data_IF_605934294012
#
_entry.id   IF_605934294012
#
_cell.length_a   1.000
_cell.length_b   1.000
_cell.length_c   1.000
_cell.angle_alpha   90.00
_cell.angle_beta   90.00
_cell.angle_gamma   90.00
#
_symmetry.space_group_name_H-M   'P 1'
#
loop_
_entity.id
_entity.type
_entity.pdbx_description
1 polymer ?
#
# COMPACT_ATOMS: atom_id res chain seq x y z
N UNK A 1 14.86 15.21 -16.70
CA UNK A 1 13.93 16.12 -17.73
C UNK A 1 12.34 16.40 -16.83
N UNK A 2 11.99 17.58 -17.47
CA UNK A 2 11.26 18.10 -16.31
C UNK A 2 9.63 17.42 -16.59
N UNK A 3 8.86 16.87 -15.48
CA UNK A 3 7.81 16.15 -15.60
C UNK A 3 6.57 17.34 -15.71
N UNK A 4 6.46 17.89 -16.50
CA UNK A 4 5.57 18.72 -17.29
C UNK A 4 3.97 18.77 -16.92
N UNK A 5 3.57 19.53 -15.96
CA UNK A 5 2.22 19.20 -15.35
C UNK A 5 1.44 19.42 -16.82
N UNK A 6 0.14 17.93 -16.55
CA UNK A 6 -1.30 18.45 -17.22
C UNK A 6 -2.45 18.19 -16.67
N UNK A 7 -3.00 19.00 -16.38
CA UNK A 7 -4.80 18.74 -15.99
C UNK A 7 -5.31 18.65 -14.79
N UNK A 8 -4.86 18.73 -13.28
CA UNK A 8 -5.25 18.79 -12.43
C UNK A 8 -6.65 19.79 -12.67
N UNK A 9 -8.19 19.13 -12.39
CA UNK A 9 -9.49 19.64 -12.85
C UNK A 9 -9.85 20.01 -11.57
N UNK A 10 -9.99 21.26 -10.98
CA UNK A 10 -10.21 21.97 -9.39
C UNK A 10 -11.64 21.58 -9.59
N UNK A 11 -11.96 20.08 -8.57
CA UNK A 11 -13.47 20.24 -7.82
C UNK A 11 -13.75 21.01 -6.93
N UNK A 12 -14.41 22.27 -7.34
CA UNK A 12 -14.67 23.23 -6.06
C UNK A 12 -15.19 22.68 -5.15
N UNK A 13 -15.20 22.96 -3.84
CA UNK A 13 -15.94 22.93 -2.62
C UNK A 13 -17.41 23.27 -2.82
N UNK A 14 -17.87 22.34 -2.36
CA UNK A 14 -19.67 22.78 -1.86
C UNK A 14 -19.66 22.35 -0.87
N UNK A 15 -20.66 23.33 -0.07
CA UNK A 15 -21.02 23.08 1.29
C UNK A 15 -22.08 22.13 1.23
N UNK A 16 -21.90 21.38 2.94
CA UNK A 16 -23.69 20.48 3.14
C UNK A 16 -24.60 20.98 3.26
N UNK A 17 -25.22 20.94 2.45
CA UNK A 17 -26.87 21.35 2.43
C UNK A 17 -27.83 20.76 2.05
N UNK A 18 -27.53 20.18 0.58
CA UNK A 18 -28.34 19.71 -0.18
C UNK A 18 -28.17 17.74 -0.44
N UNK A 19 -28.75 16.78 -0.64
CA UNK A 19 -28.40 15.79 0.00
C UNK A 19 -28.17 15.44 -1.56
N UNK A 20 -26.75 15.32 -2.08
CA UNK A 20 -26.32 15.32 -3.62
C UNK A 20 -25.54 13.70 -2.94
N UNK A 21 -26.29 12.79 -3.96
CA UNK A 21 -25.20 11.88 -3.93
C UNK A 21 -23.84 12.13 -4.52
N UNK A 22 -22.69 11.63 -3.56
CA UNK A 22 -21.27 12.03 -4.06
C UNK A 22 -21.30 10.47 -4.97
N UNK A 23 -21.43 10.51 -6.33
CA UNK A 23 -20.78 9.62 -7.06
C UNK A 23 -19.60 9.87 -6.77
N UNK A 24 -18.79 9.61 -6.38
CA UNK A 24 -17.38 9.40 -6.37
C UNK A 24 -16.85 8.62 -7.87
N UNK A 25 -16.63 8.96 -9.17
CA UNK A 25 -16.48 8.77 -9.91
C UNK A 25 -14.94 7.93 -10.02
N UNK A 26 -14.80 7.04 -9.10
CA UNK A 26 -13.31 6.47 -9.27
C UNK A 26 -12.74 5.74 -10.41
N UNK A 27 -12.30 6.59 -11.14
CA UNK A 27 -11.63 6.15 -12.71
C UNK A 27 -10.03 5.22 -12.65
N UNK A 28 -10.30 4.62 -11.41
CA UNK A 28 -9.01 3.98 -11.63
C UNK A 28 -8.04 4.86 -10.85
N UNK A 29 -6.97 4.18 -10.52
CA UNK A 29 -5.85 4.78 -9.61
C UNK A 29 -4.45 4.80 -10.81
N UNK A 30 -3.40 6.37 -10.89
CA UNK A 30 -2.59 6.40 -11.79
C UNK A 30 -1.68 5.96 -10.94
N UNK A 31 -0.22 5.24 -11.28
CA UNK A 31 0.32 4.90 -10.55
C UNK A 31 2.33 4.89 -11.14
N UNK A 32 2.62 5.73 -11.21
CA UNK A 32 3.45 6.53 -12.19
C UNK A 32 2.94 6.41 -13.86
N UNK A 33 3.74 5.56 -14.49
CA UNK A 33 3.05 5.47 -16.44
C UNK A 33 1.98 4.76 -16.12
N UNK A 34 1.46 3.60 -15.14
CA UNK A 34 0.46 2.57 -15.02
C UNK A 34 -0.88 3.43 -14.76
N UNK A 35 -1.92 3.01 -15.47
CA UNK A 35 -3.59 3.58 -15.39
C UNK A 35 -3.97 2.03 -14.56
N UNK A 36 -4.29 1.74 -13.36
CA UNK A 36 -5.13 0.87 -12.91
C UNK A 36 -6.35 1.17 -12.96
N UNK A 37 -6.99 -0.26 -13.06
CA UNK A 37 -8.40 -0.02 -13.48
C UNK A 37 -9.34 -0.11 -12.55
N UNK A 38 -8.83 -0.03 -11.17
CA UNK A 38 -9.59 -0.09 -9.47
C UNK A 38 -8.83 0.39 -8.74
N UNK A 39 -9.59 0.85 -7.58
CA UNK A 39 -8.88 1.44 -6.17
C UNK A 39 -8.81 0.31 -5.00
N UNK A 40 -9.00 -1.00 -5.16
CA UNK A 40 -8.80 -2.25 -3.73
C UNK A 40 -7.68 -2.96 -4.39
N UNK A 41 -7.17 -2.88 -3.49
CA UNK A 41 -5.52 -3.56 -3.25
C UNK A 41 -5.20 -5.18 -2.26
N UNK A 42 -4.72 -6.10 -2.80
CA UNK A 42 -4.21 -6.97 -1.76
C UNK A 42 -3.09 -6.52 -1.00
N UNK A 43 -3.80 -6.79 0.79
CA UNK A 43 -2.08 -6.25 1.69
C UNK A 43 -1.03 -7.90 1.17
N UNK A 44 0.10 -7.08 1.40
CA UNK A 44 0.91 -8.29 1.41
C UNK A 44 0.87 -8.69 3.16
N UNK A 45 0.88 -10.56 3.36
CA UNK A 45 0.58 -11.22 4.35
C UNK A 45 1.26 -12.19 4.63
N UNK A 46 2.52 -12.32 5.14
CA UNK A 46 3.37 -13.38 5.19
C UNK A 46 3.15 -14.71 5.84
N UNK A 47 3.32 -15.96 4.65
CA UNK A 47 2.37 -17.10 5.14
C UNK A 47 1.09 -17.14 4.24
N UNK A 48 0.63 -16.00 3.29
CA UNK A 48 -0.48 -16.12 3.14
C UNK A 48 -1.01 -15.28 1.45
N UNK A 49 0.22 -14.40 1.15
CA UNK A 49 -0.15 -13.65 -0.35
C UNK A 49 1.03 -14.24 -1.06
N UNK A 50 1.15 -15.68 -1.04
CA UNK A 50 1.74 -16.52 -2.34
C UNK A 50 0.54 -16.21 -3.88
N UNK A 51 1.58 -16.47 -4.98
CA UNK A 51 1.18 -16.22 -5.92
C UNK A 51 -0.45 -16.28 -6.74
N UNK A 52 -0.44 -17.82 -6.02
CA UNK A 52 -1.62 -18.57 -6.16
C UNK A 52 -2.61 -17.34 -5.72
N UNK A 53 -3.08 -17.08 -4.31
CA UNK A 53 -3.48 -16.46 -3.59
C UNK A 53 -3.92 -14.75 -4.39
N UNK A 54 -2.57 -13.93 -4.96
CA UNK A 54 -2.46 -12.98 -5.38
C UNK A 54 -3.34 -12.67 -6.77
N UNK A 55 -2.91 -13.87 -7.68
CA UNK A 55 -3.93 -14.30 -9.01
C UNK A 55 -5.15 -14.27 -8.44
N UNK A 56 -5.94 -15.00 -7.85
CA UNK A 56 -7.07 -15.36 -7.47
C UNK A 56 -7.52 -13.95 -6.92
N UNK A 57 -7.20 -13.26 -6.34
CA UNK A 57 -7.66 -11.62 -5.90
C UNK A 57 -7.53 -11.07 -6.79
N UNK A 58 -6.50 -10.96 -7.95
CA UNK A 58 -6.65 -10.11 -8.94
C UNK A 58 -7.82 -10.50 -10.38
N UNK A 59 -8.40 -11.60 -10.09
CA UNK A 59 -9.30 -12.13 -11.04
C UNK A 59 -10.46 -11.80 -10.34
N UNK A 60 -10.41 -11.72 -8.88
CA UNK A 60 -11.72 -11.01 -7.93
C UNK A 60 -11.70 -9.44 -8.70
N UNK A 61 -10.98 -8.65 -9.09
CA UNK A 61 -11.19 -7.35 -8.88
C UNK A 61 -10.27 -6.40 -7.94
N UNK A 62 -9.27 -7.21 -7.65
CA UNK A 62 -7.99 -6.64 -7.10
C UNK A 62 -7.11 -5.66 -8.60
N UNK A 63 -7.24 -4.50 -7.91
CA UNK A 63 -6.25 -3.20 -9.10
C UNK A 63 -4.70 -3.66 -9.18
N UNK A 64 -3.98 -3.98 -7.97
CA UNK A 64 -3.36 -5.14 -8.17
C UNK A 64 -2.60 -5.69 -6.45
N UNK A 65 -1.68 -6.58 -6.38
CA UNK A 65 -1.75 -7.24 -5.05
C UNK A 65 -0.31 -7.28 -4.93
N UNK A 66 0.41 -6.86 -3.28
CA UNK A 66 1.45 -7.34 -2.81
C UNK A 66 1.98 -8.46 -2.24
N UNK A 67 2.99 -8.29 -2.88
CA UNK A 67 3.77 -10.08 -2.42
C UNK A 67 3.74 -10.08 -0.98
N UNK A 68 4.39 -11.10 -0.55
CA UNK A 68 5.11 -11.47 0.63
C UNK A 68 6.13 -10.20 1.16
N UNK A 69 6.94 -9.87 2.09
CA UNK A 69 8.32 -8.85 2.43
C UNK A 69 9.02 -9.58 2.01
N UNK A 70 10.25 -9.64 1.21
CA UNK A 70 11.17 -10.32 0.94
C UNK A 70 12.64 -9.34 1.97
N UNK A 71 13.33 -10.08 2.18
CA UNK A 71 14.32 -8.91 3.16
C UNK A 71 15.83 -8.86 2.54
N UNK A 72 15.99 -7.71 2.20
CA UNK A 72 16.68 -7.11 1.95
C UNK A 72 18.63 -7.43 1.94
N UNK A 73 18.77 -8.20 3.32
CA UNK A 73 20.16 -8.52 3.49
C UNK A 73 20.67 -9.36 2.39
N UNK A 74 21.60 -8.90 2.14
CA UNK A 74 22.71 -9.68 0.98
C UNK A 74 23.16 -11.21 1.03
N UNK A 75 23.53 -11.63 2.55
CA UNK A 75 22.92 -13.47 3.06
C UNK A 75 21.85 -13.49 2.39
N UNK A 76 20.80 -13.37 2.80
CA UNK A 76 19.43 -13.74 2.31
C UNK A 76 18.74 -13.77 1.09
N UNK A 77 19.22 -13.22 -0.05
CA UNK A 77 19.25 -13.51 -1.30
C UNK A 77 19.54 -14.33 -2.08
N UNK A 78 19.79 -15.34 -1.97
CA UNK A 78 20.64 -16.54 -2.09
C UNK A 78 19.60 -17.96 -2.14
N UNK A 79 18.74 -17.51 -0.82
CA UNK A 79 17.54 -18.10 -0.34
C UNK A 79 16.64 -18.50 -1.18
N UNK A 80 16.34 -20.02 -1.35
CA UNK A 80 15.33 -20.27 -2.04
C UNK A 80 13.38 -19.53 -1.60
N UNK A 81 13.68 -19.03 -0.38
CA UNK A 81 12.55 -18.74 -0.10
C UNK A 81 12.16 -17.23 -0.52
N UNK A 82 13.73 -16.10 -0.43
CA UNK A 82 14.01 -15.06 -0.93
C UNK A 82 13.41 -14.91 -2.40
N UNK A 83 13.92 -15.73 -3.19
CA UNK A 83 13.85 -16.11 -4.42
C UNK A 83 12.27 -16.10 -5.15
N UNK A 84 11.45 -16.87 -4.51
CA UNK A 84 10.39 -17.00 -4.65
C UNK A 84 9.52 -15.41 -4.14
N UNK A 85 10.17 -15.23 -3.32
CA UNK A 85 8.99 -13.15 -2.80
C UNK A 85 9.89 -12.40 -4.29
N UNK A 86 10.82 -12.68 -4.92
CA UNK A 86 11.27 -11.63 -5.92
C UNK A 86 10.62 -12.25 -7.15
N UNK A 87 10.18 -13.07 -7.22
CA UNK A 87 9.73 -14.01 -8.61
C UNK A 87 8.39 -13.16 -8.58
N UNK A 88 7.89 -12.48 -10.13
CA UNK A 88 6.77 -12.07 -11.04
C UNK A 88 6.37 -13.56 -11.38
N UNK A 89 4.97 -13.74 -11.09
CA UNK A 89 4.20 -14.44 -11.45
C UNK A 89 3.62 -13.38 -12.96
N UNK A 90 3.77 -14.07 -14.10
CA UNK A 90 3.24 -13.52 -15.32
C UNK A 90 1.87 -13.70 -15.22
N UNK A 91 1.50 -13.84 -14.85
CA UNK A 91 -0.52 -13.76 -14.53
C UNK A 91 -0.69 -11.80 -13.81
N UNK A 92 0.28 -11.91 -12.90
CA UNK A 92 0.04 -10.70 -12.23
C UNK A 92 0.77 -9.80 -13.41
N UNK A 93 -0.43 -9.05 -13.77
CA UNK A 93 -0.25 -7.69 -15.25
C UNK A 93 0.93 -6.32 -14.30
N UNK A 94 0.78 -6.41 -13.48
CA UNK A 94 1.53 -5.09 -12.29
C UNK A 94 1.94 -6.11 -10.87
N UNK A 95 2.69 -6.12 -10.98
CA UNK A 95 3.87 -7.61 -10.01
C UNK A 95 4.34 -6.27 -9.07
N UNK A 96 4.12 -6.52 -7.88
CA UNK A 96 4.44 -5.67 -7.05
C UNK A 96 5.67 -6.61 -5.63
N UNK A 97 6.55 -6.22 -5.55
CA UNK A 97 7.82 -6.83 -4.87
C UNK A 97 7.92 -5.77 -3.71
N UNK A 98 7.17 -6.36 -2.54
CA UNK A 98 7.63 -5.53 -1.43
C UNK A 98 9.09 -6.18 -0.27
N UNK A 99 10.10 -5.35 -0.46
CA UNK A 99 11.33 -5.52 0.25
C UNK A 99 11.36 -4.92 1.41
N UNK A 100 11.85 -5.48 2.79
CA UNK A 100 12.29 -5.46 4.26
C UNK A 100 13.48 -5.37 4.36
N UNK A 101 13.99 -4.28 5.32
CA UNK A 101 15.70 -4.06 5.86
C UNK A 101 15.41 -2.45 6.44
N UNK A 102 16.81 -2.19 7.05
CA UNK A 102 17.13 -1.45 7.96
C UNK A 102 18.16 -0.52 7.39
N UNK A 103 19.27 -1.27 6.42
CA UNK A 103 20.71 -0.67 5.76
C UNK A 103 19.82 -0.21 4.43
N UNK A 104 19.95 1.55 4.16
CA UNK A 104 20.02 2.03 3.06
C UNK A 104 20.52 1.41 2.14
N UNK A 105 21.71 0.83 1.89
CA UNK A 105 22.60 0.09 0.66
C UNK A 105 21.96 -0.97 0.75
N UNK A 106 21.48 -1.95 1.67
CA UNK A 106 20.95 -2.90 1.33
C UNK A 106 19.29 -3.21 0.62
N UNK A 107 18.81 -1.83 1.04
CA UNK A 107 17.20 -2.11 0.78
C UNK A 107 17.56 -1.38 -0.99
N UNK A 108 18.69 -0.44 -1.26
CA UNK A 108 19.05 0.01 -3.16
C UNK A 108 19.05 -1.29 -3.62
N UNK A 109 19.80 -2.06 -3.25
CA UNK A 109 20.33 -3.24 -3.70
C UNK A 109 19.04 -4.66 -4.46
N UNK A 110 18.27 -4.19 -3.24
CA UNK A 110 17.20 -5.26 -2.85
C UNK A 110 15.91 -4.42 -4.08
N UNK A 111 15.50 -3.40 -4.36
CA UNK A 111 14.91 -2.67 -5.09
C UNK A 111 15.37 -2.91 -6.57
N UNK A 112 16.96 -2.80 -6.78
CA UNK A 112 17.24 -2.91 -7.84
C UNK A 112 17.42 -4.26 -8.33
N UNK A 113 17.47 -5.60 -7.42
CA UNK A 113 17.08 -7.01 -7.85
C UNK A 113 15.64 -6.80 -8.35
N UNK A 114 14.65 -6.51 -7.45
CA UNK A 114 13.05 -6.85 -7.49
C UNK A 114 12.56 -6.22 -9.40
N UNK A 115 13.31 -5.04 -9.37
CA UNK A 115 13.12 -4.14 -10.92
C UNK A 115 13.93 -5.72 -12.18
N UNK A 116 14.68 -5.58 -11.98
CA UNK A 116 15.81 -7.11 -12.36
C UNK A 116 14.62 -8.16 -12.61
N UNK A 117 14.07 -8.30 -11.79
CA UNK A 117 13.00 -9.72 -11.59
C UNK A 117 12.05 -9.31 -12.79
N UNK A 118 11.47 -8.11 -12.63
CA UNK A 118 10.16 -7.90 -13.53
C UNK A 118 9.69 -7.27 -12.96
N UNK A 119 9.70 -7.11 -11.48
CA UNK A 119 8.52 -5.90 -10.74
C UNK A 119 7.82 -4.45 -11.32
N UNK A 120 7.21 -4.60 -11.21
CA UNK A 120 6.06 -3.47 -12.20
C UNK A 120 6.35 -2.09 -11.30
N UNK A 121 5.98 -2.92 -9.74
CA UNK A 121 6.65 -1.69 -8.95
C UNK A 121 7.29 -2.33 -7.79
N UNK A 122 8.30 -1.46 -7.05
CA UNK A 122 8.68 -1.95 -5.60
C UNK A 122 7.97 -1.38 -4.82
N UNK A 123 7.87 -2.20 -2.85
CA UNK A 123 7.21 -1.75 -2.23
C UNK A 123 7.86 -1.90 -1.02
N UNK A 124 8.14 -0.43 0.13
CA UNK A 124 9.07 -0.55 1.22
C UNK A 124 8.14 -0.96 2.07
N UNK A 125 8.86 -1.69 3.02
CA UNK A 125 7.86 -2.42 4.15
C UNK A 125 8.41 -1.58 5.52
N UNK A 126 7.08 -0.56 5.71
CA UNK A 126 7.52 0.10 7.41
C UNK A 126 6.41 -0.24 8.24
N UNK A 127 5.58 -0.83 8.13
CA UNK A 127 4.59 -1.78 8.47
C UNK A 127 4.42 -2.80 9.46
N UNK A 128 5.58 -4.06 8.97
CA UNK A 128 5.60 -4.89 10.31
C UNK A 128 5.87 -4.93 11.43
N UNK A 129 4.57 -5.27 12.42
CA UNK A 129 5.07 -5.22 13.99
C UNK A 129 5.74 -6.76 14.56
N UNK A 130 6.17 -7.69 13.43
CA UNK A 130 6.49 -8.70 14.28
C UNK A 130 7.75 -8.67 14.89
N UNK A 131 7.89 -9.33 16.34
CA UNK A 131 8.72 -9.00 17.04
C UNK A 131 10.49 -9.28 16.76
N UNK A 132 10.62 -10.66 15.51
CA UNK A 132 11.34 -11.03 14.84
C UNK A 132 11.52 -9.62 13.78
N UNK A 133 11.30 -9.02 13.42
CA UNK A 133 11.67 -8.36 12.21
C UNK A 133 11.89 -6.72 13.03
N UNK A 134 10.95 -5.85 14.23
CA UNK A 134 11.31 -4.94 14.94
C UNK A 134 12.46 -5.05 15.42
N UNK A 135 12.79 -6.47 16.11
CA UNK A 135 14.49 -6.59 16.36
C UNK A 135 15.44 -6.43 15.68
N UNK A 136 15.72 -6.50 14.40
CA UNK A 136 16.53 -6.13 13.77
C UNK A 136 16.01 -4.68 13.25
N UNK A 137 15.34 -3.79 13.67
CA UNK A 137 15.16 -2.58 13.63
C UNK A 137 14.63 -2.42 12.24
N UNK A 138 13.85 -3.11 11.28
CA UNK A 138 13.23 -3.38 10.36
C UNK A 138 11.97 -2.99 10.63
N UNK A 139 10.90 -3.07 9.21
CA UNK A 139 9.74 -2.82 9.56
C UNK A 139 9.47 -1.78 10.06
N UNK A 140 8.29 -1.59 11.08
CA UNK A 140 7.57 -0.34 11.63
C UNK A 140 8.92 0.05 12.52
N UNK A 141 10.00 -0.76 13.41
CA UNK A 141 10.74 0.11 14.08
C UNK A 141 11.30 1.13 13.11
N UNK A 142 11.75 0.77 11.75
CA UNK A 142 12.20 2.15 11.03
C UNK A 142 11.60 3.57 11.54
N UNK A 143 10.16 3.27 11.59
CA UNK A 143 9.34 4.49 11.66
C UNK A 143 9.88 5.42 13.31
N UNK A 144 10.32 4.56 14.16
CA UNK A 144 11.16 5.43 15.13
C UNK A 144 12.51 6.36 15.22
N UNK A 145 12.81 6.24 14.22
CA UNK A 145 13.97 6.84 13.50
C UNK A 145 13.68 7.56 12.04
N UNK A 146 12.95 8.53 12.44
CA UNK A 146 12.32 9.33 10.91
C UNK A 146 13.70 10.00 9.73
N UNK A 147 15.06 10.06 10.31
CA UNK A 147 15.92 10.09 9.32
C UNK A 147 16.53 9.12 8.92
N UNK A 148 16.56 8.08 9.54
CA UNK A 148 17.03 6.55 8.95
C UNK A 148 15.61 6.07 7.78
N UNK A 149 14.33 6.57 8.03
CA UNK A 149 13.14 5.92 7.20
C UNK A 149 13.38 7.44 6.22
N UNK A 150 13.96 8.09 5.90
CA UNK A 150 14.16 8.98 4.80
C UNK A 150 15.38 8.49 4.39
N UNK A 151 16.66 8.22 4.91
CA UNK A 151 17.91 7.61 3.93
C UNK A 151 17.41 6.39 3.69
N UNK A 152 16.63 5.40 4.03
CA UNK A 152 16.22 4.43 3.25
C UNK A 152 15.19 4.79 2.06
N UNK A 153 14.24 5.48 2.21
CA UNK A 153 13.58 6.42 0.69
C UNK A 153 14.44 7.07 -0.47
N UNK A 154 15.22 7.85 0.34
CA UNK A 154 16.19 8.22 -1.08
C UNK A 154 17.17 7.05 -1.81
N UNK A 155 17.57 6.19 -1.14
CA UNK A 155 18.29 4.93 -1.20
C UNK A 155 17.74 4.32 -2.65
N UNK A 156 16.29 3.83 -1.73
CA UNK A 156 15.54 3.09 -3.18
C UNK A 156 15.37 3.89 -3.76
N UNK A 157 14.64 5.06 -3.64
CA UNK A 157 14.30 5.53 -5.01
C UNK A 157 14.96 5.87 -6.11
N UNK A 158 16.40 6.13 -6.09
CA UNK A 158 17.78 6.56 -6.77
C UNK A 158 18.09 5.20 -7.37
N UNK A 159 18.04 3.94 -6.74
CA UNK A 159 18.28 2.58 -7.57
C UNK A 159 17.63 2.23 -8.49
N UNK A 160 16.26 2.66 -8.47
CA UNK A 160 15.52 2.07 -9.35
C UNK A 160 14.70 3.33 -10.24
N UNK A 161 14.39 2.45 -11.48
CA UNK A 161 13.30 3.68 -12.76
C UNK A 161 11.69 2.89 -12.61
N UNK A 162 11.69 1.98 -12.12
CA UNK A 162 10.10 2.05 -11.88
C UNK A 162 9.70 2.80 -10.92
N UNK A 163 8.58 2.58 -10.88
CA UNK A 163 7.40 2.73 -9.28
C UNK A 163 7.58 2.62 -7.97
N UNK A 164 7.67 2.92 -6.96
CA UNK A 164 8.16 2.86 -5.67
C UNK A 164 6.91 3.49 -5.15
N UNK A 165 7.05 2.54 -3.58
CA UNK A 165 5.62 2.71 -3.11
C UNK A 165 6.24 2.12 -1.44
N UNK A 166 5.46 3.00 -0.50
CA UNK A 166 5.62 2.44 1.27
C UNK A 166 4.72 2.03 1.59
N UNK A 167 4.92 1.26 2.43
CA UNK A 167 3.63 0.63 3.39
C UNK A 167 3.81 0.59 4.76
N UNK A 168 3.68 1.37 5.17
CA UNK A 168 3.45 1.80 6.80
C UNK A 168 2.51 1.87 7.68
N UNK A 169 2.59 1.92 9.07
CA UNK A 169 1.65 2.10 10.24
C UNK A 169 1.84 3.82 10.99
N UNK A 170 0.53 4.06 11.51
CA UNK A 170 0.47 5.54 11.78
C UNK A 170 1.58 6.11 12.60
N UNK A 171 2.37 4.91 12.89
CA UNK A 171 3.80 5.11 14.11
C UNK A 171 4.17 4.02 15.00
N UNK A 172 5.25 4.12 15.74
CA UNK A 172 5.42 3.39 16.59
C UNK A 172 4.53 2.87 18.14
N UNK A 173 4.24 4.01 18.54
CA UNK A 173 2.84 4.37 19.16
C UNK A 173 2.00 5.54 19.61
N UNK A 174 1.25 5.51 20.43
CA UNK A 174 0.46 6.47 20.40
C UNK A 174 1.11 8.46 20.59
N UNK A 175 2.66 8.14 21.40
CA UNK A 175 3.08 8.92 21.64
C UNK A 175 4.21 9.66 20.24
N UNK A 176 4.28 8.51 19.54
CA UNK A 176 5.40 8.39 18.77
C UNK A 176 4.59 7.88 16.87
N UNK A 177 3.85 9.21 16.78
CA UNK A 177 2.81 8.65 14.71
C UNK A 177 4.14 9.66 14.22
N UNK A 178 4.46 9.00 13.14
CA UNK A 178 5.61 9.59 12.41
C UNK A 178 4.87 9.46 10.66
N UNK A 179 4.32 9.08 10.85
CA UNK A 179 3.18 8.74 9.19
C UNK A 179 3.14 9.82 9.10
N UNK A 180 2.72 10.95 8.67
CA UNK A 180 2.59 12.38 8.22
C UNK A 180 4.59 12.83 7.61
N UNK A 181 5.36 12.49 8.70
CA UNK A 181 6.49 13.24 8.19
C UNK A 181 7.04 12.42 7.29
N UNK A 182 6.92 10.73 7.82
CA UNK A 182 7.46 9.82 6.56
C UNK A 182 6.81 9.79 5.30
N UNK A 183 5.30 10.10 5.15
CA UNK A 183 4.58 10.42 3.85
C UNK A 183 5.48 11.29 3.04
N UNK A 184 5.62 12.74 3.96
CA UNK A 184 6.28 13.71 2.81
C UNK A 184 7.63 13.57 2.52
N UNK A 185 8.51 12.74 3.14
CA UNK A 185 9.49 12.49 3.01
C UNK A 185 9.38 11.45 1.79
N UNK A 186 8.71 10.19 2.01
CA UNK A 186 8.48 9.79 0.51
C UNK A 186 8.46 10.42 -0.63
N UNK A 187 7.19 11.29 -0.42
CA UNK A 187 6.75 12.05 -1.58
C UNK A 187 8.26 12.83 -2.41
N UNK A 188 8.78 13.48 -1.74
CA UNK A 188 9.88 14.10 -1.91
C UNK A 188 11.40 13.22 -2.22
N UNK A 189 10.96 12.60 -1.59
CA UNK A 189 11.95 11.50 -2.33
C UNK A 189 11.78 10.40 -3.77
N UNK A 190 10.16 11.02 -4.19
CA UNK A 190 10.14 10.48 -5.59
C UNK A 190 9.16 9.52 -5.62
N UNK A 191 8.65 8.48 -4.29
CA UNK A 191 7.50 7.59 -4.50
C UNK A 191 6.08 8.24 -5.15
N UNK A 192 5.93 7.18 -5.60
CA UNK A 192 4.06 7.56 -6.05
C UNK A 192 2.85 7.03 -5.13
N UNK A 193 3.54 6.39 -4.64
CA UNK A 193 2.15 5.88 -4.31
C UNK A 193 2.65 5.58 -2.33
N UNK A 194 1.55 6.23 -1.15
CA UNK A 194 1.80 5.47 0.19
C UNK A 194 0.44 5.03 0.38
N UNK A 195 1.10 3.58 1.16
CA UNK A 195 -0.27 2.81 1.89
C UNK A 195 -0.16 3.02 3.86
N UNK A 196 -1.27 3.47 4.29
CA UNK A 196 -1.76 3.74 5.41
C UNK A 196 -1.68 2.66 6.32
N UNK A 197 -2.04 1.59 7.26
CA UNK A 197 -2.26 1.17 7.83
C UNK A 197 -2.74 1.87 9.49
N UNK A 198 -4.03 1.95 9.57
CA UNK A 198 -4.53 2.98 10.71
C UNK A 198 -3.49 2.30 11.83
N UNK A 199 -2.91 1.66 12.76
CA UNK A 199 -3.24 1.80 13.76
C UNK A 199 -1.31 1.64 13.93
N UNK A 200 -1.06 1.89 14.92
CA UNK A 200 0.33 2.01 15.79
C UNK A 200 0.84 0.51 15.78
N UNK A 201 2.40 0.63 15.70
CA UNK A 201 2.58 -0.95 16.08
C UNK A 201 2.63 -1.63 17.23
N UNK A 202 2.90 -0.51 18.62
CA UNK A 202 2.17 -0.89 19.48
C UNK A 202 0.52 -2.08 19.90
N UNK A 203 -0.27 -0.81 19.17
CA UNK A 203 -1.59 -1.80 18.72
C UNK A 203 -1.13 -3.00 18.36
N UNK A 204 -0.49 -3.26 17.02
CA UNK A 204 -0.63 -4.53 16.58
C UNK A 204 -1.98 -4.53 15.44
N UNK A 205 -3.01 -5.44 16.29
CA UNK A 205 -3.78 -5.86 15.68
C UNK A 205 -4.72 -5.83 16.14
N UNK A 206 -4.78 -4.93 17.84
CA UNK A 206 -5.83 -4.99 18.91
C UNK A 206 -6.86 -3.41 18.56
N UNK A 207 -7.80 -3.32 19.18
CA UNK A 207 -8.24 -2.08 19.11
C UNK A 207 -8.91 -1.75 17.79
N UNK A 208 -9.19 -0.63 17.19
CA UNK A 208 -10.05 -0.01 15.72
C UNK A 208 -8.84 0.94 15.12
N UNK A 209 -9.01 0.78 13.75
CA UNK A 209 -8.12 1.16 12.93
C UNK A 209 -9.03 2.72 13.40
N UNK A 210 -7.85 3.89 13.61
CA UNK A 210 -7.97 5.63 13.74
C UNK A 210 -7.62 5.54 11.87
N UNK A 211 -9.06 5.95 11.17
CA UNK A 211 -9.24 6.75 10.20
C UNK A 211 -8.83 8.32 10.20
N UNK A 212 -8.93 8.97 11.08
CA UNK A 212 -8.53 10.07 11.44
C UNK A 212 -7.33 10.75 11.07
N UNK A 213 -6.05 9.46 11.60
CA UNK A 213 -4.24 9.38 11.64
C UNK A 213 -4.57 9.10 9.71
N UNK A 214 -5.26 8.19 9.10
CA UNK A 214 -4.86 8.07 7.74
C UNK A 214 -5.48 9.87 6.92
N UNK A 215 -6.73 10.15 7.54
CA UNK A 215 -6.81 10.99 6.57
C UNK A 215 -5.82 12.47 7.04
N UNK A 216 -5.34 12.58 8.04
CA UNK A 216 -3.84 13.50 8.26
C UNK A 216 -2.78 13.01 7.22
N UNK A 217 -2.60 11.70 6.94
CA UNK A 217 -1.64 11.80 5.90
C UNK A 217 -1.85 11.90 4.14
N UNK A 218 -3.40 11.99 4.12
CA UNK A 218 -4.26 11.79 2.43
C UNK A 218 -4.16 13.41 2.52
N UNK A 219 -4.14 14.43 3.25
CA UNK A 219 -4.40 15.81 3.69
C UNK A 219 -2.61 16.14 3.65
N UNK A 220 -1.44 15.35 3.87
CA UNK A 220 -0.73 16.24 4.53
C UNK A 220 0.43 16.23 2.34
N UNK A 221 -0.15 14.98 1.78
CA UNK A 221 0.95 14.75 0.46
C UNK A 221 0.13 14.91 -0.71
N UNK A 222 0.42 15.16 -1.84
CA UNK A 222 -0.08 14.87 -3.26
C UNK A 222 -0.42 13.75 -4.04
N UNK A 223 0.91 12.87 -3.74
CA UNK A 223 0.46 11.31 -4.32
C UNK A 223 -0.45 10.88 -3.68
N UNK A 224 -1.08 9.93 -4.67
CA UNK A 224 -2.03 8.49 -4.16
C UNK A 224 -1.60 8.22 -2.70
N UNK A 225 -2.95 8.04 -1.80
CA UNK A 225 -2.66 7.88 -0.15
C UNK A 225 -3.63 6.21 -0.54
N UNK A 226 -3.35 4.93 0.13
CA UNK A 226 -3.96 3.57 0.23
C UNK A 226 -4.38 3.56 2.04
N UNK A 227 -5.98 3.54 2.20
CA UNK A 227 -6.02 3.21 3.28
C UNK A 227 -6.04 1.81 3.91
N UNK A 228 -5.50 1.72 4.68
CA UNK A 228 -5.31 -0.04 5.16
C UNK A 228 -6.19 -0.21 6.76
N UNK A 229 -7.28 -1.53 6.94
CA UNK A 229 -7.14 -1.75 7.91
C UNK A 229 -8.39 -2.21 8.59
N UNK A 230 -8.83 -3.38 9.09
CA UNK A 230 -10.03 -4.09 9.12
C UNK A 230 -11.25 -3.69 8.26
N UNK A 231 -11.30 -3.55 6.89
CA UNK A 231 -12.12 -4.14 6.03
C UNK A 231 -12.42 -5.37 5.84
N UNK A 232 -13.28 -5.67 6.17
CA UNK A 232 -14.05 -7.56 5.91
C UNK A 232 -15.51 -7.22 4.83
N UNK A 233 -16.09 -6.57 5.11
CA UNK A 233 -17.27 -6.11 4.04
C UNK A 233 -16.93 -4.92 2.76
N UNK A 234 -18.02 -4.97 1.79
CA UNK A 234 -18.01 -3.41 1.01
C UNK A 234 -18.32 -2.71 1.40
N UNK A 235 -19.09 -2.41 2.32
CA UNK A 235 -19.79 -1.35 3.18
C UNK A 235 -18.44 -0.36 4.01
N UNK A 236 -17.85 -1.21 4.82
CA UNK A 236 -16.35 -1.08 5.08
C UNK A 236 -15.37 -0.29 4.87
N UNK A 237 -15.43 -0.76 3.58
CA UNK A 237 -14.50 -0.57 2.70
C UNK A 237 -15.13 1.24 1.33
N UNK A 238 -16.22 1.53 1.56
CA UNK A 238 -16.61 2.71 1.01
C UNK A 238 -16.62 3.47 2.56
N UNK A 239 -17.10 2.96 3.65
CA UNK A 239 -17.09 4.24 4.71
C UNK A 239 -14.75 3.99 5.13
N UNK A 240 -14.37 3.85 5.00
CA UNK A 240 -12.89 3.83 4.96
C UNK A 240 -12.49 5.17 3.77
N UNK A 241 -12.68 4.76 2.57
CA UNK A 241 -12.30 5.94 1.37
C UNK A 241 -13.65 7.05 1.65
N UNK A 242 -14.40 7.10 2.31
CA UNK A 242 -15.38 8.34 2.29
C UNK A 242 -14.61 9.08 3.81
N UNK A 243 -14.70 8.14 4.79
CA UNK A 243 -14.06 8.82 6.00
C UNK A 243 -12.29 9.76 5.77
N UNK A 244 -11.52 9.18 5.24
CA UNK A 244 -10.19 9.38 5.17
C UNK A 244 -9.81 9.88 3.57
N UNK A 245 -11.06 9.82 2.89
CA UNK A 245 -10.68 10.35 1.07
C UNK A 245 -9.57 10.08 1.07
N UNK A 246 -9.20 8.46 1.24
CA UNK A 246 -7.95 8.04 0.56
C UNK A 246 -8.32 7.66 -1.00
N UNK A 247 -7.09 7.47 -2.28
CA UNK A 247 -7.48 7.94 -3.39
C UNK A 247 -7.76 5.77 -3.43
N UNK A 248 -8.03 4.81 -2.58
CA UNK A 248 -8.08 3.30 -2.92
C UNK A 248 -7.91 2.78 -1.05
N UNK A 249 -8.50 1.59 -1.01
CA UNK A 249 -8.14 0.74 0.26
C UNK A 249 -7.72 -0.64 -0.06
N UNK A 250 -6.76 -0.62 0.93
CA UNK A 250 -6.24 -2.18 0.70
C UNK A 250 -6.53 -2.95 1.97
N UNK A 251 -7.40 -4.39 1.49
CA UNK A 251 -7.31 -4.73 1.76
C UNK A 251 -6.93 -6.45 2.35
N UNK A 252 -6.50 -6.84 3.48
CA UNK A 252 -5.89 -8.02 4.04
C UNK A 252 -6.69 -9.19 4.59
N UNK A 253 -6.76 -9.24 5.75
CA UNK A 253 -7.52 -10.51 5.94
C UNK A 253 -9.07 -10.87 6.08
N UNK A 254 -9.77 -9.63 5.62
CA UNK A 254 -10.99 -9.90 5.06
C UNK A 254 -10.69 -10.54 3.56
N UNK A 255 -9.83 -10.31 2.63
CA UNK A 255 -9.88 -11.34 2.02
C UNK A 255 -9.72 -12.45 2.01
N UNK A 256 -9.02 -13.27 3.22
CA UNK A 256 -8.60 -14.79 3.09
C UNK A 256 -9.93 -15.55 3.61
N UNK A 257 -10.27 -16.56 2.03
CA UNK A 257 -11.55 -17.11 2.03
C UNK A 257 -12.14 -16.14 1.25
N UNK A 258 -12.61 -15.20 1.04
CA UNK A 258 -12.87 -14.44 0.36
C UNK A 258 -12.75 -13.17 -0.57
N UNK A 259 -12.26 -13.95 -1.70
CA UNK A 259 -11.43 -13.06 -2.74
C UNK A 259 -12.68 -12.43 -3.65
N UNK A 260 -13.39 -12.55 -3.15
CA UNK A 260 -14.86 -11.92 -4.28
C UNK A 260 -15.32 -10.52 -3.86
N UNK A 261 -14.67 -10.47 -2.70
CA UNK A 261 -15.10 -8.96 -1.48
C UNK A 261 -14.30 -8.03 -2.51
N UNK A 262 -13.74 -7.95 -3.63
CA UNK A 262 -12.95 -6.93 -4.28
C UNK A 262 -14.10 -7.03 -5.42
N UNK A 263 -14.47 -7.73 -5.72
CA UNK A 263 -15.79 -7.49 -7.17
C UNK A 263 -16.77 -7.21 -6.31
N UNK A 264 -17.17 -7.79 -5.38
CA UNK A 264 -18.33 -6.92 -4.55
C UNK A 264 -18.24 -5.43 -3.82
N UNK A 265 -17.27 -5.28 -3.83
CA UNK A 265 -16.99 -3.80 -3.52
C UNK A 265 -16.87 -3.14 -4.57
N UNK A 266 -15.98 -3.69 -5.64
CA UNK A 266 -16.49 -2.28 -6.56
C UNK A 266 -17.42 -2.84 -7.41
N UNK A 267 -18.38 -3.33 -7.29
CA UNK A 267 -20.18 -3.16 -8.09
C UNK A 267 -20.32 -2.06 -6.73
N UNK A 268 -20.50 -1.89 -5.47
CA UNK A 268 -20.86 -0.75 -4.87
C UNK A 268 -20.19 0.62 -4.91
N UNK A 269 -18.95 0.83 -5.47
CA UNK A 269 -18.17 1.90 -5.66
C UNK A 269 -18.64 2.32 -6.94
N UNK A 270 -19.05 1.20 -8.29
CA UNK A 270 -19.96 1.53 -9.29
C UNK A 270 -21.56 1.52 -9.60
N UNK A 271 -21.58 2.03 -8.19
CA UNK A 271 -22.97 2.41 -7.66
C UNK A 271 -24.47 0.87 -8.26
N UNK A 272 -23.39 -0.14 -8.40
CA UNK A 272 -24.65 -1.19 -8.30
C UNK A 272 -24.67 -2.15 -7.35
N UNK A 273 -25.97 -3.01 -7.20
CA UNK A 273 -26.20 -3.75 -6.12
C UNK A 273 -25.07 -4.45 -5.81
N UNK A 274 -24.60 -4.88 -4.98
CA UNK A 274 -23.72 -5.62 -4.46
C UNK A 274 -24.31 -7.54 -4.40
N UNK A 275 -24.02 -8.05 -5.22
CA UNK A 275 -24.22 -9.38 -6.32
C UNK A 275 -24.05 -10.79 -4.85
N UNK A 276 -23.93 -10.38 -3.77
CA UNK A 276 -23.22 -11.44 -2.93
C UNK A 276 -21.83 -12.14 -2.95
N UNK A 277 -21.94 -13.09 -1.94
CA UNK A 277 -21.06 -14.17 -1.98
C UNK A 277 -21.40 -15.16 -2.81
N UNK A 278 -20.54 -15.52 -4.06
CA UNK A 278 -20.62 -17.26 -4.24
C UNK A 278 -21.43 -18.18 -3.02
N UNK A 279 -22.38 -19.11 -3.62
CA UNK A 279 -23.08 -20.13 -2.82
C UNK A 279 -22.15 -21.38 -2.78
#
# INVERSE_FOLDING_TARGET
QSCTMAGIVNAGFATPSDGVNFFFVFSGMQIGPYQLAGNLVLAPMAGVTDAAFRVICLRHGAAYAVGEMAASGSHLLHTEMTRRRYTCDPRERFAVVQILGADPAEMANAAALAQECGAAMVDVNFGCPARVVCGKACGSAVMRDPKLAGDILRAVASAVTIPVSVKMRTGWDEDMKTSVEIAKMAQDAGFCLVTVHGRTRAQRFTGTVNRIDIAEVVRAVQIPVIANGDVTTPGEALEMMRQTQAAGVMIGRGACGNPWLFSRTQALIDGKPDPGAPT
#
